data_IF_426871475891
#
_entry.id   IF_426871475891
#
_cell.length_a   1.000
_cell.length_b   1.000
_cell.length_c   1.000
_cell.angle_alpha   90.00
_cell.angle_beta   90.00
_cell.angle_gamma   90.00
#
_symmetry.space_group_name_H-M   'P 1'
#
loop_
_entity.id
_entity.type
_entity.pdbx_description
1 polymer ?
#
# COMPACT_ATOMS: atom_id res chain seq x y z
N UNK A 1 -17.25 -13.63 -1.33
CA UNK A 1 -16.73 -11.91 -1.82
C UNK A 1 -15.56 -11.72 -1.16
N UNK A 2 -15.12 -11.65 -0.17
CA UNK A 2 -13.85 -11.06 0.52
C UNK A 2 -12.71 -11.32 0.17
N UNK A 3 -12.26 -12.54 -0.13
CA UNK A 3 -10.87 -13.22 -0.45
C UNK A 3 -10.69 -12.39 -2.19
N UNK A 4 -11.47 -12.51 -2.86
CA UNK A 4 -11.14 -11.70 -4.36
C UNK A 4 -10.84 -10.47 -4.45
N UNK A 5 -11.63 -9.22 -3.03
CA UNK A 5 -11.29 -8.00 -2.58
C UNK A 5 -9.59 -8.32 -2.33
N UNK A 6 -9.25 -8.59 -1.36
CA UNK A 6 -8.18 -8.64 -0.61
C UNK A 6 -6.82 -8.91 -2.23
N UNK A 7 -7.21 -10.13 -2.39
CA UNK A 7 -6.53 -10.78 -3.60
C UNK A 7 -5.98 -9.26 -4.64
N UNK A 8 -7.26 -8.67 -4.84
CA UNK A 8 -6.99 -7.18 -5.89
C UNK A 8 -6.36 -6.73 -5.50
N UNK A 9 -6.47 -6.04 -3.82
CA UNK A 9 -5.74 -5.23 -3.38
C UNK A 9 -4.35 -5.22 -3.22
N UNK A 10 -4.10 -6.39 -2.88
CA UNK A 10 -2.49 -7.13 -2.97
C UNK A 10 -1.57 -6.82 -3.92
N UNK A 11 -2.43 -7.35 -5.05
CA UNK A 11 -2.43 -7.09 -6.55
C UNK A 11 -1.75 -5.70 -6.89
N UNK A 12 -2.74 -4.37 -6.52
CA UNK A 12 -2.67 -3.36 -7.12
C UNK A 12 -1.37 -2.75 -5.89
N UNK A 13 -0.84 -3.15 -4.45
CA UNK A 13 0.33 -2.66 -3.74
C UNK A 13 1.31 -3.61 -4.74
N UNK A 14 1.43 -4.67 -4.82
CA UNK A 14 2.57 -5.27 -5.71
C UNK A 14 3.24 -4.31 -7.03
N UNK A 15 1.89 -3.78 -7.59
CA UNK A 15 2.19 -2.70 -8.65
C UNK A 15 2.26 -1.91 -8.37
N UNK A 16 1.53 -1.08 -7.55
CA UNK A 16 2.37 0.27 -7.02
C UNK A 16 3.92 0.07 -7.25
N UNK A 17 4.18 -1.00 -5.92
CA UNK A 17 5.30 -1.33 -5.32
C UNK A 17 6.50 -1.62 -6.70
N UNK A 18 6.38 -2.37 -7.60
CA UNK A 18 7.02 -2.60 -8.81
C UNK A 18 7.38 -1.01 -9.51
N UNK A 19 6.08 -0.41 -9.90
CA UNK A 19 6.28 0.57 -10.46
C UNK A 19 6.78 2.01 -9.76
N UNK A 20 7.09 2.06 -8.76
CA UNK A 20 7.37 2.75 -7.68
C UNK A 20 8.98 1.99 -7.43
N UNK A 21 9.21 1.84 -7.51
CA UNK A 21 10.52 1.04 -7.48
C UNK A 21 11.38 1.18 -8.53
N UNK A 22 10.55 0.78 -9.25
CA UNK A 22 11.55 1.53 -11.09
C UNK A 22 12.28 2.95 -11.24
N UNK A 23 10.39 3.29 -10.80
CA UNK A 23 10.51 4.80 -10.96
C UNK A 23 12.36 5.73 -10.11
N UNK A 24 11.76 4.88 -8.89
CA UNK A 24 12.33 5.73 -8.11
C UNK A 24 14.24 5.62 -8.63
N UNK A 25 13.97 4.02 -9.00
CA UNK A 25 15.67 3.44 -9.02
C UNK A 25 16.50 4.28 -10.44
N UNK A 26 15.20 4.68 -11.58
CA UNK A 26 15.79 5.20 -12.58
C UNK A 26 15.89 6.68 -11.95
N UNK A 27 14.78 7.62 -11.64
CA UNK A 27 14.79 8.97 -11.63
C UNK A 27 15.76 9.40 -10.66
N UNK A 28 16.29 8.99 -9.68
CA UNK A 28 17.07 9.29 -8.11
C UNK A 28 18.16 8.67 -8.12
N UNK A 29 18.37 7.20 -9.11
CA UNK A 29 19.57 6.68 -9.10
C UNK A 29 19.68 5.81 -8.02
N UNK A 30 18.77 5.36 -7.40
CA UNK A 30 18.58 4.53 -6.10
C UNK A 30 19.28 3.21 -6.43
N UNK A 31 19.94 2.46 -5.50
CA UNK A 31 19.87 1.25 -5.63
C UNK A 31 18.59 0.27 -5.95
N UNK A 32 18.50 -0.71 -5.99
CA UNK A 32 16.86 -1.44 -6.53
C UNK A 32 16.42 -1.49 -4.71
N UNK A 33 17.14 -1.76 -4.16
CA UNK A 33 17.24 -2.19 -2.71
C UNK A 33 16.16 -0.68 -1.64
N UNK A 34 17.48 0.28 -1.79
CA UNK A 34 16.81 1.48 -1.62
C UNK A 34 15.52 2.15 -2.31
N UNK A 35 15.32 1.52 -3.39
CA UNK A 35 14.34 2.60 -3.99
C UNK A 35 13.57 1.95 -4.01
N UNK A 36 13.07 0.43 -3.78
CA UNK A 36 12.24 -0.78 -3.04
C UNK A 36 11.79 -0.57 -1.67
N UNK A 37 12.71 0.05 -0.76
CA UNK A 37 12.48 0.72 0.80
C UNK A 37 11.79 1.75 0.68
N UNK A 38 12.27 2.62 -0.08
CA UNK A 38 12.00 4.50 -0.13
C UNK A 38 10.41 4.04 -0.87
N UNK A 39 10.14 3.31 -2.21
CA UNK A 39 8.39 3.15 -2.16
C UNK A 39 7.68 2.59 -1.43
N UNK A 40 8.09 1.08 -0.47
CA UNK A 40 7.58 0.80 0.30
C UNK A 40 7.41 1.46 1.53
N UNK A 41 8.08 2.51 2.22
CA UNK A 41 8.09 3.26 3.28
C UNK A 41 7.11 4.50 2.92
N UNK A 42 7.20 5.07 1.54
CA UNK A 42 5.81 5.75 0.76
C UNK A 42 4.50 5.41 1.20
N UNK A 43 4.74 3.92 0.35
CA UNK A 43 3.28 3.40 0.57
C UNK A 43 2.77 3.20 1.79
N UNK A 44 3.04 2.89 2.74
CA UNK A 44 2.75 2.61 4.02
C UNK A 44 2.92 3.32 5.24
N UNK A 45 3.12 4.72 4.74
CA UNK A 45 2.89 6.17 5.29
C UNK A 45 4.53 5.67 5.89
N UNK A 46 5.51 4.98 6.52
CA UNK A 46 6.55 4.95 7.80
C UNK A 46 6.88 6.48 7.18
N UNK A 47 7.55 6.44 5.97
CA UNK A 47 8.13 7.85 5.24
C UNK A 47 8.95 8.25 6.66
N UNK A 48 10.34 7.38 6.63
CA UNK A 48 11.82 7.65 7.77
C UNK A 48 12.14 8.88 7.47
N UNK A 49 12.25 9.29 6.42
CA UNK A 49 12.78 11.06 5.69
C UNK A 49 14.43 10.54 5.36
N UNK A 50 14.93 9.10 5.37
CA UNK A 50 16.47 9.08 5.20
C UNK A 50 16.89 8.83 3.69
N UNK A 51 15.69 8.57 3.02
CA UNK A 51 15.74 8.58 1.68
C UNK A 51 14.80 10.01 1.17
N UNK A 52 15.26 10.63 0.69
CA UNK A 52 14.22 11.72 -0.04
C UNK A 52 14.88 12.28 -1.73
N UNK A 53 13.23 12.61 -2.18
CA UNK A 53 13.29 12.83 -4.04
C UNK A 53 13.86 14.13 -3.66
N UNK A 54 14.91 13.96 -4.51
CA UNK A 54 15.83 15.46 -4.91
C UNK A 54 15.28 16.48 -6.00
N UNK A 55 14.55 15.59 -7.08
CA UNK A 55 14.43 16.12 -8.09
C UNK A 55 13.31 16.98 -8.68
N UNK A 56 12.57 17.38 -8.75
CA UNK A 56 10.84 17.98 -9.11
C UNK A 56 10.26 16.70 -9.73
N UNK A 57 10.43 16.22 -10.66
CA UNK A 57 9.72 15.06 -11.05
C UNK A 57 9.30 13.88 -10.20
N UNK A 58 10.35 13.59 -9.80
CA UNK A 58 10.17 12.76 -8.75
C UNK A 58 9.13 13.23 -7.34
N UNK A 59 9.51 14.33 -6.57
CA UNK A 59 8.77 15.21 -5.91
C UNK A 59 7.26 15.08 -6.37
N UNK A 60 6.78 15.08 -7.60
CA UNK A 60 5.85 15.34 -8.09
C UNK A 60 4.90 13.87 -8.12
N UNK A 61 6.03 13.25 -8.20
CA UNK A 61 5.91 11.61 -8.44
C UNK A 61 5.17 11.07 -7.09
N UNK A 62 6.22 11.66 -6.04
CA UNK A 62 5.83 11.12 -4.36
C UNK A 62 4.38 11.88 -4.24
N UNK A 63 4.28 12.84 -4.60
CA UNK A 63 2.94 13.16 -4.08
C UNK A 63 1.46 12.11 -4.94
N UNK A 64 1.73 12.14 -6.18
CA UNK A 64 0.40 11.43 -6.68
C UNK A 64 0.73 10.11 -6.02
N UNK A 65 1.76 9.31 -5.79
CA UNK A 65 2.27 8.33 -5.02
C UNK A 65 1.74 7.97 -3.98
N UNK A 66 2.09 8.63 -3.18
CA UNK A 66 1.69 9.10 -1.76
C UNK A 66 -0.19 9.16 -1.44
N UNK A 67 -0.97 9.55 -2.29
CA UNK A 67 -2.32 9.66 -2.41
C UNK A 67 -2.77 7.93 -2.79
N UNK A 68 -2.50 7.82 -3.67
CA UNK A 68 -2.73 6.30 -3.75
C UNK A 68 -2.40 5.40 -3.01
N UNK A 69 -1.09 5.19 -2.58
CA UNK A 69 -0.80 4.51 -1.35
C UNK A 69 -2.16 4.49 -0.19
N UNK A 70 -2.40 6.06 -0.03
CA UNK A 70 -3.09 6.45 1.50
C UNK A 70 -4.61 5.55 1.06
N UNK A 71 -4.56 5.50 0.02
CA UNK A 71 -6.27 4.82 -0.28
C UNK A 71 -6.51 3.85 -0.47
N UNK A 72 -5.06 3.04 -1.16
CA UNK A 72 -5.17 1.42 -1.13
C UNK A 72 -5.27 0.67 0.55
N UNK A 73 -4.45 1.92 1.22
CA UNK A 73 -4.37 1.30 3.06
C UNK A 73 -5.62 1.41 3.27
N UNK A 74 -6.39 2.42 3.38
CA UNK A 74 -7.52 2.55 3.71
C UNK A 74 -8.51 1.57 2.87
N UNK A 75 -8.76 1.01 2.14
CA UNK A 75 -9.38 0.08 1.39
C UNK A 75 -9.34 -1.54 2.00
N UNK A 76 -8.11 -1.87 1.92
CA UNK A 76 -7.03 -3.07 2.76
C UNK A 76 -7.92 -2.79 4.24
N UNK A 77 -7.46 -1.58 5.12
CA UNK A 77 -8.01 -1.72 6.41
C UNK A 77 -9.33 -2.32 6.48
N UNK A 78 -10.30 -1.30 5.83
CA UNK A 78 -11.58 -1.36 5.51
C UNK A 78 -12.16 -3.38 5.54
N UNK A 79 -11.64 -3.59 4.16
CA UNK A 79 -11.41 -5.32 4.17
C UNK A 79 -11.28 -6.24 5.76
N UNK A 80 -10.18 -5.97 5.95
CA UNK A 80 -10.00 -7.06 7.27
C UNK A 80 -11.13 -6.68 8.22
N UNK A 81 -11.07 -4.97 8.69
CA UNK A 81 -11.93 -4.82 9.72
C UNK A 81 -12.75 -5.38 9.32
N UNK A 82 -13.87 -5.06 7.57
CA UNK A 82 -15.20 -6.13 7.83
C UNK A 82 -14.98 -7.58 7.76
N UNK A 83 -13.95 -8.19 7.55
CA UNK A 83 -13.76 -9.74 7.99
C UNK A 83 -13.75 -10.31 9.49
N UNK A 84 -13.36 -9.39 10.18
CA UNK A 84 -12.94 -9.43 11.76
C UNK A 84 -14.06 -9.31 12.41
N UNK A 85 -15.04 -8.21 12.07
CA UNK A 85 -16.66 -7.93 12.69
C UNK A 85 -17.18 -9.05 11.84
N UNK A 86 -17.66 -9.66 10.61
CA UNK A 86 -18.52 -10.53 10.07
C UNK A 86 -18.34 -11.55 10.75
N UNK A 87 -16.75 -12.27 10.75
CA UNK A 87 -16.62 -13.34 11.45
C UNK A 87 -17.53 -13.38 12.59
N UNK A 88 -17.32 -12.40 13.95
CA UNK A 88 -17.74 -12.29 15.34
C UNK A 88 -19.16 -12.58 15.18
N UNK A 89 -20.11 -11.78 13.73
CA UNK A 89 -21.38 -11.38 14.14
C UNK A 89 -21.86 -13.03 13.57
N UNK A 90 -21.98 -13.82 12.58
CA UNK A 90 -21.72 -15.08 12.49
C UNK A 90 -21.65 -16.53 13.49
N UNK A 91 -20.40 -15.84 14.27
CA UNK A 91 -20.63 -17.08 15.39
C UNK A 91 -21.03 -16.83 16.99
N UNK A 92 -21.65 -15.59 16.81
CA UNK A 92 -23.28 -15.45 17.55
C UNK A 92 -24.36 -15.54 17.20
N UNK A 93 -24.84 -15.68 16.33
CA UNK A 93 -26.39 -16.10 15.92
C UNK A 93 -26.44 -17.81 15.99
N UNK A 94 -25.32 -18.38 15.06
CA UNK A 94 -25.15 -19.95 15.12
C UNK A 94 -24.74 -20.61 16.55
N UNK A 95 -24.76 -19.27 18.05
CA UNK A 95 -24.96 -20.29 18.81
C UNK A 95 -26.11 -19.93 19.66
N UNK A 96 -27.04 -19.01 18.93
CA UNK A 96 -28.11 -18.84 19.72
C UNK A 96 -29.47 -19.59 18.91
N UNK A 97 -29.20 -20.31 18.23
CA UNK A 97 -29.94 -21.02 17.53
C UNK A 97 -29.34 -22.85 17.26
#
# INVERSE_FOLDING_TARGET
MPRKVIMRGLALVTLLLIMGTAFYSYAENLSFVDAFYFSGATLTTLGYGDIVPTNDASKIFTVFYALLGIGLIFYIFTEIFRLFFTGKLLKHEKKKS
#
